data_IF_558685202096
#
_entry.id   IF_558685202096
#
_cell.length_a   1.000
_cell.length_b   1.000
_cell.length_c   1.000
_cell.angle_alpha   90.00
_cell.angle_beta   90.00
_cell.angle_gamma   90.00
#
_symmetry.space_group_name_H-M   'P 1'
#
loop_
_entity.id
_entity.type
_entity.pdbx_description
1 polymer ?
#
# COMPACT_ATOMS: atom_id res chain seq x y z
N UNK A 1 5.12 23.97 -11.11
CA UNK A 1 6.36 22.78 -10.22
C UNK A 1 6.11 21.47 -11.85
N UNK A 2 7.16 21.30 -12.69
CA UNK A 2 7.47 20.04 -13.75
C UNK A 2 7.61 19.06 -12.83
N UNK A 3 6.89 18.14 -12.56
CA UNK A 3 6.59 16.68 -11.44
C UNK A 3 7.10 15.48 -12.39
N UNK A 4 8.58 15.13 -11.71
CA UNK A 4 8.90 14.18 -12.82
C UNK A 4 8.53 12.96 -12.36
N UNK A 5 7.73 12.39 -13.55
CA UNK A 5 6.92 11.21 -12.90
C UNK A 5 7.84 10.12 -12.04
N UNK A 6 9.24 9.83 -12.71
CA UNK A 6 10.06 9.10 -12.02
C UNK A 6 10.38 9.53 -10.78
N UNK A 7 10.48 10.90 -10.47
CA UNK A 7 10.43 11.24 -8.65
C UNK A 7 8.91 10.41 -8.70
N UNK A 8 8.36 10.52 -9.04
CA UNK A 8 6.88 10.57 -8.53
C UNK A 8 6.81 8.94 -7.88
N UNK A 9 7.25 7.89 -9.00
CA UNK A 9 7.66 6.56 -8.69
C UNK A 9 7.88 5.90 -7.75
N UNK A 10 9.35 6.61 -7.52
CA UNK A 10 10.15 6.50 -6.79
C UNK A 10 9.96 6.77 -5.01
N UNK A 11 9.20 8.20 -4.68
CA UNK A 11 8.78 8.13 -3.47
C UNK A 11 8.33 7.22 -2.60
N UNK A 12 7.00 6.63 -3.20
CA UNK A 12 6.92 5.50 -2.26
C UNK A 12 7.99 4.22 -2.10
N UNK A 13 8.51 4.02 -2.43
CA UNK A 13 9.78 3.27 -2.30
C UNK A 13 10.83 3.69 -1.10
N UNK A 14 11.12 5.59 -1.02
CA UNK A 14 11.74 5.91 -0.84
C UNK A 14 11.42 6.07 1.56
N UNK A 15 10.09 6.10 1.30
CA UNK A 15 9.07 5.72 2.35
C UNK A 15 9.52 4.74 3.22
N UNK A 16 9.61 3.26 2.47
CA UNK A 16 9.77 1.60 2.74
C UNK A 16 11.20 1.87 3.52
N UNK A 17 12.07 2.43 2.33
CA UNK A 17 13.62 2.36 2.82
C UNK A 17 13.86 3.32 3.64
N UNK A 18 13.28 4.05 4.12
CA UNK A 18 13.41 5.43 4.92
C UNK A 18 13.15 4.34 6.47
N UNK A 19 11.89 3.99 6.49
CA UNK A 19 11.13 3.09 7.40
C UNK A 19 12.25 1.59 7.89
N UNK A 20 12.51 1.14 6.95
CA UNK A 20 13.89 0.08 6.57
C UNK A 20 14.97 0.75 7.76
N UNK A 21 15.38 2.13 7.40
CA UNK A 21 16.34 2.61 7.75
C UNK A 21 16.26 2.41 9.45
N UNK A 22 15.76 2.39 10.16
CA UNK A 22 15.00 2.47 11.58
C UNK A 22 15.79 1.28 12.65
N UNK A 23 16.09 0.42 12.13
CA UNK A 23 17.01 -0.26 12.42
C UNK A 23 18.26 0.01 13.09
N UNK A 24 18.83 0.60 12.21
CA UNK A 24 20.19 1.01 12.32
C UNK A 24 20.69 1.93 14.03
N UNK A 25 19.11 2.76 13.91
CA UNK A 25 18.61 3.34 15.18
C UNK A 25 18.04 3.17 16.57
N UNK A 26 17.43 2.07 15.90
CA UNK A 26 16.85 1.62 17.52
C UNK A 26 17.58 0.13 17.77
N UNK A 27 17.40 0.12 19.07
CA UNK A 27 18.31 -0.73 20.05
C UNK A 27 17.43 -1.66 20.44
N UNK A 28 15.84 -1.47 20.50
CA UNK A 28 14.94 -2.72 20.55
C UNK A 28 13.89 -3.19 19.71
N UNK A 29 13.27 -3.77 19.91
CA UNK A 29 12.14 -4.47 19.37
C UNK A 29 11.04 -2.95 19.92
N UNK A 30 10.28 -2.77 18.45
CA UNK A 30 9.19 -2.19 18.72
C UNK A 30 7.42 -2.73 19.40
N UNK A 31 7.75 -1.29 20.50
CA UNK A 31 6.40 -2.09 22.00
C UNK A 31 5.33 -1.51 20.94
N UNK A 32 4.39 -3.11 21.73
CA UNK A 32 3.24 -3.72 20.93
C UNK A 32 2.61 -2.47 20.48
N UNK A 33 2.14 -1.46 21.85
CA UNK A 33 1.36 0.15 21.93
C UNK A 33 2.18 0.81 20.45
N UNK A 34 3.46 0.56 20.03
CA UNK A 34 3.61 1.43 19.14
C UNK A 34 3.47 0.45 17.27
N UNK A 35 3.63 -0.93 17.13
CA UNK A 35 3.41 -1.56 16.64
C UNK A 35 1.77 -1.31 16.22
N UNK A 36 1.22 -1.35 17.21
CA UNK A 36 -0.87 -0.93 17.12
C UNK A 36 -0.93 0.48 16.39
N UNK A 37 -0.32 1.79 17.19
CA UNK A 37 -0.41 3.08 16.50
C UNK A 37 0.39 2.97 15.11
N UNK A 38 1.14 2.45 14.13
CA UNK A 38 2.09 2.46 13.26
C UNK A 38 0.48 1.41 12.12
N UNK A 39 0.47 0.50 12.76
CA UNK A 39 -0.65 -0.36 11.35
C UNK A 39 -1.86 0.88 11.27
N UNK A 40 -2.48 1.36 12.67
CA UNK A 40 -3.74 1.60 12.78
C UNK A 40 -3.36 2.99 11.82
N UNK A 41 -1.93 3.90 11.89
CA UNK A 41 -1.90 5.03 10.80
C UNK A 41 -1.92 4.53 9.60
N UNK A 42 -1.26 3.52 9.15
CA UNK A 42 -1.10 3.59 7.80
C UNK A 42 -2.26 2.79 7.19
N UNK A 43 -3.00 1.61 8.25
CA UNK A 43 -4.77 1.37 7.76
C UNK A 43 -5.19 2.74 7.12
N UNK A 44 -5.58 3.86 8.40
CA UNK A 44 -6.20 5.25 7.99
C UNK A 44 -5.46 5.53 6.55
N UNK A 45 -4.07 6.42 6.07
CA UNK A 45 -4.15 6.77 5.11
C UNK A 45 -4.62 5.80 3.94
N UNK A 46 -4.07 4.46 3.88
CA UNK A 46 -4.60 3.16 2.99
C UNK A 46 -6.11 3.89 2.45
N UNK A 47 -7.03 3.61 4.07
CA UNK A 47 -8.25 3.97 3.15
C UNK A 47 -8.87 4.89 2.92
N UNK A 48 -8.52 5.63 3.15
CA UNK A 48 -8.44 7.50 3.01
C UNK A 48 -7.75 7.77 1.36
N UNK A 49 -6.78 7.29 1.38
CA UNK A 49 -6.52 7.10 -0.39
C UNK A 49 -7.29 6.79 -0.92
N UNK A 50 -7.90 4.86 -0.84
CA UNK A 50 -8.68 4.19 -1.65
C UNK A 50 -9.96 4.93 -2.13
N UNK A 51 -10.50 5.86 -1.16
CA UNK A 51 -11.67 6.54 -1.18
C UNK A 51 -11.47 7.63 -2.25
N UNK A 52 -10.27 8.80 -1.79
CA UNK A 52 -10.21 9.78 -2.44
C UNK A 52 -9.12 9.93 -3.56
N UNK A 53 -8.12 9.36 -3.70
CA UNK A 53 -7.60 8.92 -4.72
C UNK A 53 -7.86 8.31 -5.81
N UNK A 54 -8.77 7.30 -5.49
CA UNK A 54 -9.04 5.87 -6.17
C UNK A 54 -10.20 5.88 -6.61
N UNK A 55 -11.02 5.71 -5.70
CA UNK A 55 -12.60 5.32 -6.17
C UNK A 55 -13.17 6.67 -6.71
N UNK A 56 -13.32 7.62 -5.76
CA UNK A 56 -14.23 8.73 -6.27
C UNK A 56 -13.49 9.14 -7.68
N UNK A 57 -12.27 9.43 -7.97
CA UNK A 57 -11.71 9.32 -9.48
C UNK A 57 -12.16 8.32 -10.78
N UNK A 58 -12.77 7.55 -10.24
CA UNK A 58 -12.93 6.42 -11.12
C UNK A 58 -14.72 6.50 -11.36
N UNK A 59 -14.95 6.70 -10.06
CA UNK A 59 -16.55 7.04 -9.88
C UNK A 59 -17.19 8.35 -11.15
N UNK A 60 -16.70 9.09 -11.08
CA UNK A 60 -16.24 10.21 -11.66
C UNK A 60 -16.55 10.34 -13.59
N UNK A 61 -15.37 9.27 -13.55
CA UNK A 61 -14.63 9.09 -14.66
C UNK A 61 -16.50 7.93 -15.30
N UNK A 62 -17.37 7.57 -15.00
CA UNK A 62 -17.85 6.28 -15.16
C UNK A 62 -19.44 7.40 -15.33
N UNK A 63 -19.46 8.60 -14.80
CA UNK A 63 -20.62 9.28 -14.57
C UNK A 63 -21.93 9.30 -16.37
N UNK A 64 -20.98 8.88 -16.97
CA UNK A 64 -21.51 8.96 -18.52
C UNK A 64 -22.24 7.63 -18.60
N UNK A 65 -22.28 6.83 -17.83
CA UNK A 65 -23.15 5.92 -17.82
C UNK A 65 -24.46 6.05 -17.09
N UNK A 66 -24.84 7.21 -16.35
CA UNK A 66 -25.81 7.72 -15.99
C UNK A 66 -26.19 6.62 -14.87
N UNK A 67 -27.56 5.97 -14.43
CA UNK A 67 -27.52 4.87 -13.54
C UNK A 67 -26.54 3.63 -13.26
N UNK A 68 -25.61 3.26 -13.91
CA UNK A 68 -24.70 2.72 -14.48
C UNK A 68 -23.64 2.88 -13.80
N UNK A 69 -23.47 3.97 -13.36
CA UNK A 69 -22.03 4.53 -13.57
C UNK A 69 -21.33 3.41 -12.54
N UNK A 70 -21.38 3.04 -11.09
CA UNK A 70 -20.98 2.44 -10.14
C UNK A 70 -20.57 1.13 -10.88
N UNK A 71 -21.36 0.66 -11.63
CA UNK A 71 -20.33 -1.07 -12.51
C UNK A 71 -18.61 -0.96 -12.37
N UNK A 72 -18.23 -0.19 -13.17
CA UNK A 72 -16.85 -0.20 -12.74
C UNK A 72 -16.33 -0.14 -11.92
N UNK A 73 -16.65 0.97 -11.06
CA UNK A 73 -16.19 0.73 -9.75
C UNK A 73 -16.52 -0.28 -8.86
N UNK A 74 -17.67 -1.11 -8.78
CA UNK A 74 -17.82 -2.20 -7.93
C UNK A 74 -17.27 -3.36 -8.67
N UNK A 75 -17.04 -3.68 -9.95
CA UNK A 75 -16.51 -4.65 -10.48
C UNK A 75 -14.43 -4.28 -10.45
N UNK A 76 -14.07 -3.28 -10.82
CA UNK A 76 -12.53 -3.22 -10.55
C UNK A 76 -12.26 -3.46 -8.56
N UNK A 77 -13.45 -3.08 -8.02
CA UNK A 77 -13.14 -3.14 -6.88
C UNK A 77 -12.99 -4.66 -6.20
N UNK A 78 -14.15 -5.22 -6.62
CA UNK A 78 -13.90 -6.81 -6.39
C UNK A 78 -12.97 -7.72 -6.98
N UNK A 79 -12.33 -7.17 -8.05
CA UNK A 79 -11.62 -7.87 -9.37
C UNK A 79 -10.30 -7.49 -8.00
N UNK A 80 -9.89 -6.83 -7.62
CA UNK A 80 -8.72 -6.10 -6.53
C UNK A 80 -8.67 -7.01 -5.43
N UNK A 81 -9.86 -6.89 -4.86
CA UNK A 81 -9.86 -8.02 -3.71
C UNK A 81 -9.87 -9.55 -3.34
N UNK A 82 -10.39 -10.37 -5.26
CA UNK A 82 -9.98 -11.46 -5.47
C UNK A 82 -8.48 -11.24 -5.74
N UNK A 83 -8.29 -10.74 -6.61
CA UNK A 83 -6.62 -10.46 -6.78
C UNK A 83 -5.42 -11.09 -5.71
N UNK A 84 -5.83 -10.00 -4.50
CA UNK A 84 -5.09 -10.18 -3.38
C UNK A 84 -4.91 -11.36 -2.69
N UNK A 85 -6.49 -11.80 -2.51
CA UNK A 85 -7.09 -13.16 -1.80
C UNK A 85 -6.21 -14.14 -3.03
N UNK A 86 -6.05 -14.34 -4.20
CA UNK A 86 -5.70 -15.18 -4.68
C UNK A 86 -3.97 -15.12 -4.52
N UNK A 87 -3.53 -14.09 -4.88
CA UNK A 87 -1.88 -14.27 -4.41
C UNK A 87 -1.80 -14.30 -3.55
N UNK A 88 -2.74 -14.02 -2.22
CA UNK A 88 -2.45 -14.89 -0.90
C UNK A 88 -2.60 -16.09 -0.18
N UNK A 89 -3.24 -17.11 -1.50
CA UNK A 89 -3.41 -18.31 -1.55
C UNK A 89 -2.05 -19.21 -2.29
N UNK A 90 -1.33 -18.40 -3.12
CA UNK A 90 -0.51 -18.94 -3.88
C UNK A 90 0.97 -18.88 -3.79
N UNK A 91 1.45 -17.35 -2.85
CA UNK A 91 2.49 -17.48 -2.41
C UNK A 91 2.76 -17.62 -0.82
N UNK A 92 3.92 -18.52 -0.72
CA UNK A 92 3.89 -18.58 0.61
C UNK A 92 4.41 -18.06 1.69
N UNK A 93 3.79 -17.05 2.83
CA UNK A 93 4.04 -16.08 3.43
C UNK A 93 3.93 -16.04 4.88
N UNK A 94 4.42 -15.37 5.47
CA UNK A 94 4.31 -15.43 7.11
C UNK A 94 4.01 -13.67 7.82
N UNK A 95 2.98 -13.56 8.11
CA UNK A 95 2.61 -12.33 8.87
C UNK A 95 3.81 -12.44 10.21
N UNK A 96 3.70 -10.93 10.41
CA UNK A 96 4.69 -10.47 11.78
C UNK A 96 3.75 -11.28 13.10
N UNK A 97 5.00 -11.99 13.68
CA UNK A 97 4.01 -12.07 15.02
C UNK A 97 2.81 -13.03 14.57
N UNK A 98 3.02 -14.25 13.55
CA UNK A 98 2.60 -15.65 13.50
C UNK A 98 3.42 -16.19 13.55
N UNK A 99 2.74 -17.51 13.77
CA UNK A 99 3.71 -18.73 13.80
C UNK A 99 2.69 -19.53 13.00
N UNK A 100 2.40 -19.20 11.91
CA UNK A 100 1.40 -20.33 10.89
C UNK A 100 2.14 -19.44 9.73
N UNK A 101 2.81 -20.00 8.67
CA UNK A 101 2.47 -19.42 7.47
C UNK A 101 1.34 -20.17 6.97
N UNK A 102 0.88 -18.70 5.84
CA UNK A 102 -0.26 -18.87 4.51
C UNK A 102 0.14 -19.09 3.42
N UNK A 103 -0.72 -19.63 2.40
CA UNK A 103 -0.01 -20.34 1.26
C UNK A 103 0.15 -21.65 1.18
N UNK A 104 1.22 -21.86 -0.37
CA UNK A 104 1.67 -23.12 -0.21
C UNK A 104 2.79 -23.92 0.94
N UNK A 105 2.76 -24.93 1.24
CA UNK A 105 4.01 -25.57 2.19
C UNK A 105 4.89 -25.22 1.39
N UNK A 106 6.20 -24.67 1.82
CA UNK A 106 7.49 -24.28 1.09
C UNK A 106 8.66 -24.58 2.07
N UNK A 107 9.75 -24.86 1.85
CA UNK A 107 10.62 -24.91 2.54
C UNK A 107 11.35 -23.34 2.63
N UNK A 108 10.58 -22.63 2.52
CA UNK A 108 11.81 -20.97 2.54
C UNK A 108 12.10 -20.73 4.39
N UNK A 109 12.92 -20.09 4.47
CA UNK A 109 12.96 -19.46 6.14
C UNK A 109 11.95 -18.58 6.27
N UNK A 110 11.61 -18.58 7.42
CA UNK A 110 11.03 -17.59 8.25
C UNK A 110 10.97 -16.21 7.91
N UNK A 111 11.97 -15.69 7.65
CA UNK A 111 12.61 -14.29 7.10
C UNK A 111 12.39 -13.95 5.99
N UNK A 112 12.79 -15.18 5.12
CA UNK A 112 12.38 -14.76 3.41
C UNK A 112 10.24 -14.57 3.09
N UNK A 113 10.00 -15.52 4.12
CA UNK A 113 8.08 -15.47 4.47
C UNK A 113 7.36 -14.55 4.78
N UNK A 114 8.11 -13.59 5.68
CA UNK A 114 8.21 -12.48 6.54
C UNK A 114 7.91 -11.51 5.55
N UNK A 115 9.30 -11.08 4.64
CA UNK A 115 9.47 -10.23 3.41
C UNK A 115 8.60 -10.47 2.26
N UNK A 116 8.09 -11.70 2.11
CA UNK A 116 7.00 -12.12 0.93
C UNK A 116 5.70 -11.32 1.29
N UNK A 117 5.24 -11.98 2.89
CA UNK A 117 4.08 -11.08 3.35
C UNK A 117 4.03 -9.55 2.52
N UNK A 118 5.06 -8.54 3.35
CA UNK A 118 5.04 -7.39 3.07
C UNK A 118 4.82 -7.12 1.34
N UNK A 119 6.21 -7.91 0.33
CA UNK A 119 6.26 -8.15 -0.64
C UNK A 119 5.18 -7.88 -1.62
N UNK A 120 4.08 -8.55 -1.16
CA UNK A 120 2.31 -8.93 -1.32
C UNK A 120 1.65 -7.64 -1.54
N UNK A 121 1.81 -7.13 -0.28
CA UNK A 121 1.29 -5.54 -0.01
C UNK A 121 1.46 -4.61 -0.89
N UNK A 122 2.85 -4.18 -0.87
CA UNK A 122 3.51 -3.61 -1.66
C UNK A 122 3.13 -3.64 -3.40
N UNK A 123 2.58 -4.72 -3.80
CA UNK A 123 2.12 -4.73 -5.04
C UNK A 123 1.30 -3.60 -5.47
N UNK A 124 0.05 -3.98 -4.87
CA UNK A 124 -0.95 -2.61 -5.00
C UNK A 124 -0.65 -1.62 -5.12
N UNK A 125 0.07 -1.51 -4.26
CA UNK A 125 0.32 -0.44 -3.82
C UNK A 125 1.18 0.73 -4.86
N UNK A 126 2.37 -0.14 -5.55
CA UNK A 126 2.98 0.46 -7.10
C UNK A 126 1.85 0.66 -8.33
N UNK A 127 1.32 -0.62 -8.10
CA UNK A 127 -0.40 -0.50 -9.27
C UNK A 127 -0.88 0.96 -8.98
N UNK A 128 -1.61 0.80 -8.28
CA UNK A 128 -1.97 2.73 -7.75
C UNK A 128 -1.01 3.80 -8.15
N UNK A 129 0.07 4.09 -7.59
CA UNK A 129 0.72 5.01 -8.05
C UNK A 129 1.10 4.90 -9.81
N UNK A 130 1.15 3.80 -10.43
CA UNK A 130 1.37 3.74 -12.19
C UNK A 130 0.05 4.19 -12.66
N UNK A 131 -1.45 3.46 -12.33
CA UNK A 131 -2.42 4.16 -12.73
C UNK A 131 -2.82 5.61 -12.74
N UNK A 132 -2.53 5.95 -11.57
CA UNK A 132 -2.52 7.58 -11.25
C UNK A 132 -1.42 8.13 -12.54
N UNK A 133 -0.56 7.51 -12.32
CA UNK A 133 0.36 8.54 -13.60
C UNK A 133 0.34 8.40 -14.89
N UNK A 134 -0.21 7.09 -15.01
CA UNK A 134 -0.93 7.13 -16.56
C UNK A 134 -2.06 7.58 -16.91
N UNK A 135 -2.99 7.97 -15.88
CA UNK A 135 -4.07 8.49 -15.96
C UNK A 135 -3.66 10.02 -16.41
N UNK A 136 -3.07 10.78 -15.60
CA UNK A 136 -2.01 11.70 -16.05
C UNK A 136 -1.54 11.78 -17.22
N UNK A 137 -0.76 10.87 -17.69
CA UNK A 137 0.05 10.83 -18.98
C UNK A 137 -1.36 11.15 -19.94
N UNK A 138 -2.30 9.92 -19.96
CA UNK A 138 -3.20 10.05 -20.73
C UNK A 138 -4.44 11.37 -20.74
N UNK A 139 -3.78 12.52 -19.85
CA UNK A 139 -4.58 13.72 -19.95
C UNK A 139 -6.02 13.67 -19.73
N UNK A 140 -6.35 12.44 -18.75
CA UNK A 140 -7.25 12.36 -18.21
C UNK A 140 -8.12 13.74 -17.40
N UNK A 141 -9.58 14.16 -17.84
CA UNK A 141 -9.87 15.33 -16.87
C UNK A 141 -9.71 15.23 -15.46
N UNK A 142 -9.96 14.01 -15.16
CA UNK A 142 -10.29 13.60 -13.15
C UNK A 142 -8.71 13.49 -12.68
N UNK A 143 -7.85 13.38 -12.86
CA UNK A 143 -6.27 12.99 -12.56
C UNK A 143 -4.82 14.19 -12.94
N UNK A 144 -5.08 15.11 -12.35
CA UNK A 144 -4.18 16.13 -12.33
C UNK A 144 -2.38 14.94 -11.43
N UNK A 145 -1.40 15.80 -11.86
CA UNK A 145 -0.46 15.60 -12.08
C UNK A 145 0.28 15.67 -10.04
N UNK A 146 -0.73 16.91 -9.49
CA UNK A 146 -0.85 17.15 -7.95
C UNK A 146 -1.45 15.80 -7.37
N UNK A 147 -2.88 15.45 -8.06
CA UNK A 147 -3.47 14.06 -7.52
C UNK A 147 -2.52 12.97 -7.44
N UNK A 148 -1.64 12.94 -8.78
CA UNK A 148 -0.65 11.63 -8.72
C UNK A 148 0.47 11.63 -7.43
N UNK A 149 1.10 12.87 -7.35
CA UNK A 149 1.45 13.43 -6.32
C UNK A 149 1.45 13.31 -5.47
N UNK A 150 -0.11 13.38 -4.94
CA UNK A 150 -0.68 13.22 -3.44
C UNK A 150 -0.58 11.91 -3.01
N UNK A 151 -1.01 11.50 -4.12
CA UNK A 151 -1.33 9.59 -3.77
C UNK A 151 0.30 9.15 -3.36
N UNK A 152 0.76 9.68 -3.71
CA UNK A 152 2.63 8.84 -3.97
C UNK A 152 3.27 9.25 -2.29
N UNK A 153 3.00 10.52 -2.33
CA UNK A 153 3.46 11.40 -0.91
C UNK A 153 2.48 10.18 0.52
N UNK A 154 1.11 9.73 0.26
CA UNK A 154 0.50 9.04 1.19
C UNK A 154 0.77 7.78 1.11
N UNK A 155 1.44 7.18 0.26
CA UNK A 155 1.90 6.06 -0.06
C UNK A 155 3.23 5.88 0.71
N UNK A 156 4.52 7.17 0.58
CA UNK A 156 5.16 6.85 1.02
C UNK A 156 5.13 7.46 2.89
N UNK A 157 3.99 7.70 3.00
CA UNK A 157 3.79 8.23 4.05
C UNK A 157 3.33 6.91 5.04
N UNK A 158 2.76 5.99 5.05
CA UNK A 158 2.33 4.57 5.35
C UNK A 158 3.48 3.85 5.28
N UNK A 159 4.17 3.60 4.07
CA UNK A 159 5.13 3.12 4.16
C UNK A 159 6.23 2.96 4.70
N UNK A 160 6.46 4.28 5.31
CA UNK A 160 7.35 4.31 6.63
C UNK A 160 7.53 3.28 7.69
N UNK A 161 6.30 4.03 8.65
CA UNK A 161 5.70 2.75 9.05
C UNK A 161 6.05 1.04 8.70
N UNK A 162 5.27 0.32 7.80
CA UNK A 162 5.76 -0.56 7.16
C UNK A 162 6.92 -1.01 7.02
N UNK A 163 8.19 -0.39 6.59
CA UNK A 163 9.64 -0.72 6.41
C UNK A 163 10.31 -0.73 7.52
N UNK A 164 9.38 -0.04 8.57
CA UNK A 164 10.22 -0.28 10.03
C UNK A 164 9.25 -1.27 10.60
N UNK A 165 8.03 -2.08 10.44
CA UNK A 165 7.29 -2.75 10.99
C UNK A 165 8.29 -4.65 10.23
N UNK A 166 9.08 -4.69 9.24
CA UNK A 166 9.28 -5.72 8.91
C UNK A 166 10.55 -5.20 9.27
N UNK A 167 11.61 -4.21 8.88
CA UNK A 167 12.77 -4.38 9.25
C UNK A 167 13.22 -5.06 10.48
N UNK A 168 12.86 -4.37 11.20
CA UNK A 168 12.74 -4.74 13.02
C UNK A 168 12.40 -6.36 13.68
N UNK A 169 11.26 -6.74 13.63
CA UNK A 169 11.46 -7.87 13.64
C UNK A 169 12.41 -9.12 13.23
N UNK A 170 12.92 -8.51 12.03
CA UNK A 170 14.13 -9.69 11.26
C UNK A 170 15.02 -8.97 11.78
N UNK A 171 15.54 -8.13 12.80
CA UNK A 171 16.33 -7.90 13.27
C UNK A 171 16.25 -8.72 14.51
N UNK A 172 15.01 -8.50 14.65
CA UNK A 172 14.93 -9.89 16.64
C UNK A 172 15.25 -11.16 16.00
N UNK A 173 14.58 -11.71 14.89
CA UNK A 173 15.26 -13.13 14.75
C UNK A 173 16.46 -13.34 14.27
N UNK A 174 17.62 -12.53 15.11
CA UNK A 174 18.88 -12.70 14.53
C UNK A 174 19.75 -12.26 13.28
N UNK A 175 18.80 -11.41 12.52
CA UNK A 175 19.39 -11.18 11.43
C UNK A 175 20.42 -10.26 11.64
N UNK A 176 21.31 -9.64 11.12
CA UNK A 176 22.65 -8.58 11.25
C UNK A 176 21.51 -7.55 10.58
N UNK A 177 21.56 -5.84 11.01
CA UNK A 177 21.19 -5.04 10.25
C UNK A 177 21.43 -4.60 9.21
N UNK A 178 22.14 -4.93 8.47
CA UNK A 178 22.45 -4.61 7.20
C UNK A 178 21.50 -6.14 6.61
N UNK A 179 21.47 -7.27 6.68
CA UNK A 179 20.55 -8.16 6.41
C UNK A 179 18.91 -7.50 5.97
N UNK A 180 18.99 -7.17 7.63
CA UNK A 180 16.74 -6.75 8.43
C UNK A 180 16.85 -5.33 7.36
N UNK A 181 17.76 -4.71 7.39
CA UNK A 181 17.17 -3.46 6.48
C UNK A 181 17.22 -3.76 5.05
N UNK A 182 17.84 -4.49 4.07
CA UNK A 182 18.03 -5.06 2.56
C UNK A 182 16.75 -5.78 2.99
N UNK A 183 16.20 -6.29 3.60
CA UNK A 183 14.87 -7.23 3.55
C UNK A 183 13.81 -6.50 3.44
N UNK A 184 14.16 -5.24 4.12
CA UNK A 184 12.77 -4.12 4.65
C UNK A 184 12.90 -2.96 2.91
N UNK A 185 14.36 -2.66 2.25
CA UNK A 185 14.21 -2.59 1.39
C UNK A 185 13.72 -3.24 0.06
N UNK A 186 13.98 -4.43 0.28
CA UNK A 186 13.70 -5.84 -0.91
C UNK A 186 12.01 -5.62 -0.91
N UNK A 187 11.36 -5.50 -0.23
CA UNK A 187 10.02 -5.81 -0.32
C UNK A 187 9.21 -4.30 -0.45
N UNK A 188 9.92 -3.30 -0.67
CA UNK A 188 9.51 -2.38 -1.07
C UNK A 188 9.85 -1.63 -2.77
N UNK A 189 10.70 -2.56 -3.21
CA UNK A 189 11.57 -2.60 -4.69
C UNK A 189 10.16 -2.89 -5.99
N UNK A 190 9.19 -3.86 -5.47
CA UNK A 190 8.32 -4.07 -5.92
C UNK A 190 6.96 -3.03 -6.87
N UNK A 191 6.98 -1.60 -5.95
CA UNK A 191 6.40 -0.56 -6.32
C UNK A 191 6.96 -0.05 -6.90
N UNK A 192 7.88 0.52 -7.28
CA UNK A 192 8.29 1.42 -8.61
C UNK A 192 8.25 -0.04 -10.15
N UNK A 193 8.58 -1.04 -9.63
CA UNK A 193 8.49 -2.02 -10.84
C UNK A 193 6.55 -2.16 -10.99
N UNK A 194 5.87 -1.82 -9.94
CA UNK A 194 4.64 -2.63 -10.14
C UNK A 194 4.08 -1.03 -10.98
N UNK A 195 4.95 0.49 -10.06
CA UNK A 195 4.16 1.92 -10.94
C UNK A 195 4.18 1.93 -12.91
N UNK A 196 5.74 1.06 -12.97
CA UNK A 196 6.57 1.25 -14.12
C UNK A 196 5.98 0.36 -14.91
N UNK A 197 5.10 -0.94 -14.86
CA UNK A 197 4.44 -1.98 -15.21
C UNK A 197 3.52 -1.53 -15.55
N UNK A 198 2.37 -1.00 -14.99
CA UNK A 198 1.35 -0.19 -15.03
C UNK A 198 0.99 0.99 -15.88
N UNK A 199 2.10 1.97 -16.06
CA UNK A 199 2.15 2.59 -17.09
C UNK A 199 2.64 2.13 -18.56
N UNK A 200 3.72 1.18 -18.42
CA UNK A 200 3.39 0.64 -19.77
C UNK A 200 2.36 0.18 -20.46
N UNK A 201 1.75 -0.86 -19.57
CA UNK A 201 0.12 -1.45 -19.88
C UNK A 201 -0.69 -0.61 -20.30
N UNK A 202 -0.66 1.38 -19.65
CA UNK A 202 -1.58 1.90 -19.43
C UNK A 202 -2.17 2.38 -20.65
N UNK A 203 -1.67 2.13 -21.95
CA UNK A 203 -1.71 2.43 -23.81
C UNK A 203 -3.03 1.58 -23.53
N UNK A 204 -2.88 -0.21 -23.65
CA UNK A 204 -3.79 -0.87 -23.45
C UNK A 204 -5.22 -0.80 -22.64
N UNK A 205 -4.91 -0.04 -21.61
CA UNK A 205 -6.02 0.32 -20.33
C UNK A 205 -6.50 1.67 -20.63
N UNK A 206 -6.19 2.44 -20.87
CA UNK A 206 -7.04 3.55 -20.67
C UNK A 206 -8.54 3.86 -20.74
N UNK A 207 -9.14 3.47 -21.45
CA UNK A 207 -10.61 3.11 -21.38
C UNK A 207 -10.82 2.18 -20.48
N UNK A 208 -10.12 1.03 -19.48
CA UNK A 208 -10.33 0.79 -18.64
C UNK A 208 -9.87 0.87 -17.16
N UNK A 209 -9.64 2.57 -17.24
CA UNK A 209 -9.19 3.64 -16.02
C UNK A 209 -9.89 3.87 -15.19
N UNK A 210 -11.36 3.63 -15.29
CA UNK A 210 -12.01 3.61 -13.94
C UNK A 210 -12.38 2.19 -12.70
N UNK A 211 -12.08 0.87 -13.67
CA UNK A 211 -11.70 -0.53 -13.73
C UNK A 211 -10.35 -0.56 -12.84
N UNK A 212 -9.33 0.10 -13.34
CA UNK A 212 -8.15 0.00 -12.65
C UNK A 212 -8.25 1.07 -11.40
N UNK A 213 -8.20 1.92 -10.97
CA UNK A 213 -8.38 3.11 -10.19
C UNK A 213 -9.22 1.96 -9.13
N UNK A 214 -10.24 1.79 -9.11
CA UNK A 214 -11.05 0.53 -8.34
C UNK A 214 -10.37 -0.94 -7.63
N UNK A 215 -9.88 -1.22 -9.04
CA UNK A 215 -9.39 -2.36 -8.92
C UNK A 215 -8.19 -2.19 -7.62
N UNK A 216 -7.15 -1.46 -7.75
CA UNK A 216 -6.03 -0.48 -7.10
C UNK A 216 -6.69 -0.26 -5.60
N UNK A 217 -8.13 0.32 -5.34
CA UNK A 217 -8.57 0.46 -3.95
C UNK A 217 -8.99 -1.01 -3.81
N UNK A 218 -9.63 -1.95 -4.21
CA UNK A 218 -9.84 -2.88 -3.84
C UNK A 218 -8.63 -3.53 -2.89
N UNK A 219 -7.50 -4.23 -3.84
CA UNK A 219 -6.46 -4.55 -3.63
C UNK A 219 -6.01 -3.69 -2.16
N UNK A 220 -5.72 -2.88 -2.52
CA UNK A 220 -5.45 -1.68 -0.56
C UNK A 220 -5.99 -2.78 0.32
N UNK A 221 -7.79 -2.30 -0.08
CA UNK A 221 -9.03 -2.42 0.86
C UNK A 221 -8.53 -3.95 1.66
N UNK A 222 -8.40 -4.84 1.27
CA UNK A 222 -7.86 -5.99 1.13
C UNK A 222 -6.81 -6.31 2.34
N UNK A 223 -5.75 -5.66 1.98
CA UNK A 223 -4.42 -5.37 3.15
C UNK A 223 -5.24 -4.78 3.89
N UNK A 224 -5.94 -4.11 4.36
CA UNK A 224 -6.15 -3.11 5.29
C UNK A 224 -6.99 -4.07 6.06
N UNK A 225 -8.23 -4.49 5.65
CA UNK A 225 -8.94 -5.61 6.63
C UNK A 225 -8.25 -6.60 6.71
N UNK A 226 -7.37 -7.60 5.72
CA UNK A 226 -6.55 -8.69 6.18
C UNK A 226 -5.46 -8.49 7.37
N UNK A 227 -4.93 -7.75 7.72
CA UNK A 227 -3.87 -7.25 7.90
C UNK A 227 -3.53 -6.12 9.31
N UNK A 228 -3.97 -5.23 8.70
CA UNK A 228 -3.21 -3.57 9.37
C UNK A 228 -4.69 -3.58 10.55
N UNK A 229 -5.76 -4.12 9.82
CA UNK A 229 -7.36 -3.99 11.67
C UNK A 229 -6.58 -5.65 12.33
N UNK A 230 -6.20 -6.53 11.79
CA UNK A 230 -5.82 -7.05 13.00
C UNK A 230 -4.92 -6.87 13.64
N UNK A 231 -3.82 -6.70 13.61
CA UNK A 231 -2.64 -6.02 13.58
C UNK A 231 -2.89 -5.05 14.67
N UNK A 232 -3.06 -3.66 14.28
CA UNK A 232 -3.93 -2.47 15.34
C UNK A 232 -4.49 -2.59 16.18
N UNK A 233 -5.32 -3.97 16.27
CA UNK A 233 -6.56 -4.80 17.28
C UNK A 233 -5.48 -5.56 18.07
N UNK A 234 -4.40 -5.72 18.11
CA UNK A 234 -3.73 -7.17 18.36
C UNK A 234 -4.02 -7.12 20.07
N UNK A 235 -4.13 -8.53 20.94
CA UNK A 235 -3.59 -8.10 22.29
C UNK A 235 -5.20 -7.88 23.32
N UNK A 236 -4.73 -6.86 24.28
CA UNK A 236 -5.33 -6.63 25.42
C UNK A 236 -5.83 -5.26 24.62
N UNK A 237 -7.53 -4.66 24.85
CA UNK A 237 -8.09 -3.34 24.18
C UNK A 237 -7.23 -2.29 24.66
N UNK A 238 -7.57 -1.39 23.42
CA UNK A 238 -6.60 -0.47 23.49
C UNK A 238 -7.17 0.22 22.73
N UNK A 239 -7.21 1.91 22.31
CA UNK A 239 -7.94 2.77 21.56
C UNK A 239 -6.40 3.14 20.81
N UNK A 240 -5.26 2.86 20.88
CA UNK A 240 -4.21 3.41 20.53
C UNK A 240 -4.19 3.43 18.78
N UNK A 241 -4.55 2.05 18.06
CA UNK A 241 -4.77 1.93 16.85
C UNK A 241 -5.95 2.96 16.46
N UNK A 242 -6.67 2.75 16.75
CA UNK A 242 -8.53 3.85 16.37
C UNK A 242 -8.07 5.03 16.15
N UNK A 243 -7.02 5.90 17.28
CA UNK A 243 -6.52 6.86 17.26
C UNK A 243 -5.54 7.19 16.56
N UNK A 244 -4.61 6.60 15.97
CA UNK A 244 -4.10 6.80 14.89
C UNK A 244 -4.43 6.26 13.51
N UNK A 245 -5.13 5.39 13.57
CA UNK A 245 -6.41 5.27 12.31
C UNK A 245 -7.01 6.56 12.15
N UNK A 246 -7.56 7.00 12.44
CA UNK A 246 -8.47 8.60 12.77
C UNK A 246 -7.40 9.48 12.19
N UNK A 247 -6.19 9.55 12.51
CA UNK A 247 -4.88 10.88 12.65
C UNK A 247 -4.41 10.68 11.08
N UNK A 248 -4.42 8.84 10.65
CA UNK A 248 -3.82 9.10 9.57
C UNK A 248 -4.37 8.88 7.97
N UNK A 249 -6.35 8.77 8.60
CA UNK A 249 -7.29 9.08 7.37
C UNK A 249 -7.38 10.93 7.29
N UNK A 250 -7.81 11.27 8.79
CA UNK A 250 -7.26 12.36 8.63
C UNK A 250 -6.15 13.72 7.90
N UNK A 251 -5.30 12.82 8.02
CA UNK A 251 -4.03 13.30 7.48
C UNK A 251 -4.09 13.11 5.68
N UNK A 252 -4.16 12.01 5.43
CA UNK A 252 -4.53 11.42 4.25
C UNK A 252 -5.90 12.66 3.41
N UNK A 253 -7.16 12.30 3.86
CA UNK A 253 -8.10 13.15 4.04
C UNK A 253 -7.73 14.93 2.96
N UNK A 254 -6.73 15.36 4.09
CA UNK A 254 -6.44 17.08 4.18
C UNK A 254 -5.56 16.87 3.17
N UNK A 255 -4.45 16.02 2.63
CA UNK A 255 -3.79 16.30 1.34
C UNK A 255 -4.83 15.89 0.22
N UNK A 256 -5.14 14.93 0.34
CA UNK A 256 -6.43 14.88 -0.91
C UNK A 256 -7.52 16.21 -1.58
N UNK A 257 -8.20 16.69 -0.51
CA UNK A 257 -8.95 17.45 -0.39
C UNK A 257 -8.15 18.92 -0.76
N UNK A 258 -7.37 19.26 -0.07
CA UNK A 258 -6.50 20.50 0.10
C UNK A 258 -5.32 20.96 -1.00
N UNK A 259 -5.34 19.75 -1.25
CA UNK A 259 -3.59 19.89 -2.28
C UNK A 259 -4.06 18.66 -3.97
N UNK A 260 -5.01 17.89 -3.91
CA UNK A 260 -5.48 16.78 -4.73
C UNK A 260 -6.50 17.51 -6.19
#
# INVERSE_FOLDING_TARGET
MRINIFEGILIPFVGTTLGAACVFFMRKTLSKSVQRALAGFAAGIMVAASIWSLLIPASKQSESMGTLSFVPAVVGFWIGILFLLALDHLIPHLHVGSDQAEGPKSKLGRTTMMVLAVTLHNIPEGMAVGVMYAGFLAENAQITATSALVLSLGIAIQNFPEGAIISMPLRAEGESKGKAFLGGVLSGVVEPIGAVLTILAAQLVIPALPYLLSFAAGAMLYVVVEELIPEMSQGQHSNIGTLFFALGFSLMMILDVALG
#
